data_IF_356934162798
#
_entry.id   IF_356934162798
#
_cell.length_a   1.000
_cell.length_b   1.000
_cell.length_c   1.000
_cell.angle_alpha   90.00
_cell.angle_beta   90.00
_cell.angle_gamma   90.00
#
_symmetry.space_group_name_H-M   'P 1'
#
loop_
_entity.id
_entity.type
_entity.pdbx_description
1 polymer ?
#
# COMPACT_ATOMS: atom_id res chain seq x y z
N UNK A 1 5.36 -1.74 -17.88
CA UNK A 1 6.80 -1.01 -17.06
C UNK A 1 6.69 0.35 -16.84
N UNK A 2 7.48 0.95 -15.42
CA UNK A 2 7.53 2.67 -15.91
C UNK A 2 6.39 3.59 -14.63
N UNK A 3 5.39 2.61 -14.49
CA UNK A 3 4.45 3.24 -13.30
C UNK A 3 5.14 3.56 -12.39
N UNK A 4 6.46 3.65 -11.51
CA UNK A 4 6.76 3.44 -10.61
C UNK A 4 7.98 4.78 -10.49
N UNK A 5 7.78 5.21 -12.18
CA UNK A 5 8.59 6.47 -12.11
C UNK A 5 7.88 7.14 -13.44
N UNK A 6 6.70 7.30 -13.35
CA UNK A 6 5.60 7.94 -14.33
C UNK A 6 5.66 7.91 -15.30
N UNK A 7 5.71 7.16 -15.75
CA UNK A 7 6.18 6.75 -17.21
C UNK A 7 4.88 7.14 -18.04
N UNK A 8 4.78 8.26 -19.56
CA UNK A 8 3.71 8.58 -19.79
C UNK A 8 3.88 8.51 -21.47
N UNK A 9 2.87 7.61 -22.06
CA UNK A 9 2.39 7.76 -23.69
C UNK A 9 1.64 8.89 -24.06
N UNK A 10 1.66 9.68 -23.42
CA UNK A 10 1.11 10.77 -23.79
C UNK A 10 -0.37 11.06 -24.09
N UNK A 11 -1.10 10.29 -23.33
CA UNK A 11 -2.39 9.57 -23.71
C UNK A 11 -2.93 8.80 -25.07
N UNK A 12 -1.88 8.24 -25.77
CA UNK A 12 -2.21 7.61 -26.48
C UNK A 12 -2.39 6.09 -26.34
N UNK A 13 -3.45 5.57 -25.93
CA UNK A 13 -4.13 4.30 -25.51
C UNK A 13 -3.50 3.22 -26.15
N UNK A 14 -3.77 3.00 -27.22
CA UNK A 14 -2.77 1.59 -28.10
C UNK A 14 -1.60 2.29 -29.04
N UNK A 15 -0.52 1.92 -28.15
CA UNK A 15 1.06 2.45 -28.69
C UNK A 15 1.60 1.37 -29.32
N UNK A 16 1.45 0.15 -29.58
CA UNK A 16 1.97 -0.72 -30.12
C UNK A 16 2.68 -0.53 -31.34
N UNK A 17 1.86 0.45 -32.69
CA UNK A 17 2.41 0.92 -33.95
C UNK A 17 3.02 1.77 -33.61
N UNK A 18 3.08 2.52 -32.47
CA UNK A 18 4.18 4.04 -32.07
C UNK A 18 5.40 3.84 -32.41
N UNK A 19 5.95 5.07 -32.89
CA UNK A 19 7.56 5.17 -32.65
C UNK A 19 8.22 4.82 -31.36
N UNK A 20 9.54 4.04 -31.40
CA UNK A 20 10.68 3.68 -30.44
C UNK A 20 10.49 4.61 -29.31
N UNK A 21 10.41 6.45 -29.45
CA UNK A 21 10.94 7.70 -28.88
C UNK A 21 9.24 7.53 -27.87
N UNK A 22 8.46 7.23 -28.54
CA UNK A 22 7.21 7.00 -27.66
C UNK A 22 6.90 5.64 -26.36
N UNK A 23 7.64 4.79 -27.32
CA UNK A 23 7.43 3.24 -26.27
C UNK A 23 9.05 3.25 -25.24
N UNK A 24 9.78 3.81 -26.13
CA UNK A 24 11.20 3.75 -24.68
C UNK A 24 11.07 3.60 -23.39
N UNK A 25 11.52 3.00 -22.38
CA UNK A 25 11.96 3.98 -21.24
C UNK A 25 12.61 4.77 -20.92
N UNK A 26 12.08 6.10 -20.31
CA UNK A 26 12.73 7.30 -19.89
C UNK A 26 13.16 6.78 -18.82
N UNK A 27 14.26 6.56 -18.24
CA UNK A 27 15.14 6.31 -17.12
C UNK A 27 15.19 7.53 -16.13
N UNK A 28 15.41 8.57 -17.12
CA UNK A 28 15.85 9.72 -16.30
C UNK A 28 14.58 9.94 -15.45
N UNK A 29 13.69 9.70 -16.32
CA UNK A 29 12.53 9.90 -15.01
C UNK A 29 12.62 9.63 -13.88
N UNK A 30 13.41 8.26 -13.54
CA UNK A 30 13.28 7.74 -11.84
C UNK A 30 14.10 8.33 -10.76
N UNK A 31 15.07 9.27 -11.27
CA UNK A 31 15.67 10.26 -10.78
C UNK A 31 14.90 11.46 -10.18
N UNK A 32 13.84 12.00 -11.71
CA UNK A 32 12.93 12.90 -11.41
C UNK A 32 11.87 12.85 -10.30
N UNK A 33 11.21 11.02 -10.20
CA UNK A 33 10.17 10.79 -9.53
C UNK A 33 11.00 10.04 -8.58
N UNK A 34 11.90 9.70 -7.57
CA UNK A 34 12.59 8.93 -7.19
C UNK A 34 11.84 8.93 -5.35
N UNK A 35 10.67 9.38 -5.58
CA UNK A 35 10.39 9.72 -4.17
C UNK A 35 9.36 8.36 -4.50
N UNK A 36 8.86 8.27 -5.61
CA UNK A 36 7.42 7.47 -6.36
C UNK A 36 8.07 6.38 -6.55
N UNK A 37 9.52 6.32 -7.20
CA UNK A 37 10.27 4.67 -6.73
C UNK A 37 10.20 4.51 -5.64
N UNK A 38 10.54 4.99 -4.28
CA UNK A 38 11.12 4.65 -3.48
C UNK A 38 9.36 3.99 -2.42
N UNK A 39 8.66 4.94 -2.90
CA UNK A 39 7.11 4.56 -2.47
C UNK A 39 7.01 2.77 -2.98
N UNK A 40 7.53 2.72 -4.14
CA UNK A 40 6.89 1.65 -5.73
C UNK A 40 8.01 0.18 -4.21
N UNK A 41 9.43 0.75 -3.77
CA UNK A 41 10.40 -0.24 -3.33
C UNK A 41 10.18 -0.44 -1.66
N UNK A 42 9.66 0.77 -1.10
CA UNK A 42 8.60 0.09 0.26
C UNK A 42 7.29 -0.86 0.56
N UNK A 43 6.30 -0.61 -0.63
CA UNK A 43 5.41 -1.45 -0.88
C UNK A 43 5.92 -3.10 -1.34
N UNK A 44 6.91 -3.27 -2.08
CA UNK A 44 7.56 -4.92 -2.43
C UNK A 44 8.26 -5.08 -1.64
N UNK A 45 8.75 -3.70 -0.32
CA UNK A 45 9.69 -4.91 0.88
C UNK A 45 8.34 -5.02 2.00
N UNK A 46 7.50 -4.17 2.12
CA UNK A 46 6.32 -4.58 3.08
C UNK A 46 5.85 -5.96 2.14
N UNK A 47 5.31 -6.36 1.05
CA UNK A 47 4.58 -7.47 0.63
C UNK A 47 5.67 -8.67 1.03
N UNK A 48 7.15 -8.68 1.40
CA UNK A 48 7.94 -9.29 1.31
C UNK A 48 7.92 -9.66 3.05
N UNK A 49 8.13 -8.80 3.25
CA UNK A 49 7.87 -9.27 5.44
C UNK A 49 6.39 -9.55 5.64
N UNK A 50 5.68 -9.54 4.30
CA UNK A 50 3.73 -10.30 4.69
C UNK A 50 3.70 -11.04 4.08
N UNK A 51 3.77 -12.70 3.87
CA UNK A 51 4.06 -13.14 2.88
C UNK A 51 2.76 -13.50 2.37
N UNK A 52 1.44 -13.48 3.44
CA UNK A 52 0.37 -13.63 2.67
C UNK A 52 -0.42 -12.75 1.62
N UNK A 53 0.19 -12.07 1.65
CA UNK A 53 -0.06 -10.73 0.40
C UNK A 53 0.59 -11.24 -0.78
N UNK A 54 1.52 -12.29 -0.77
CA UNK A 54 1.64 -13.05 -2.34
C UNK A 54 1.36 -14.17 -2.46
N UNK A 55 0.27 -15.02 -1.54
CA UNK A 55 -0.01 -16.39 -1.21
C UNK A 55 -0.82 -16.48 -2.75
N UNK A 56 -0.12 -17.71 -3.27
CA UNK A 56 -1.26 -18.70 -4.07
C UNK A 56 -1.74 -19.49 -3.77
N UNK A 57 -2.32 -19.50 -2.81
CA UNK A 57 -3.60 -20.11 -2.74
C UNK A 57 -4.90 -19.43 -2.33
N UNK A 58 -6.10 -20.53 -3.25
CA UNK A 58 -6.67 -19.63 -3.54
C UNK A 58 -7.84 -18.81 -2.89
N UNK A 59 -7.50 -20.29 -1.67
CA UNK A 59 -8.55 -19.52 -0.34
C UNK A 59 -8.04 -18.36 0.52
N UNK A 60 -6.74 -17.89 -0.30
CA UNK A 60 -6.52 -16.58 0.66
C UNK A 60 -7.53 -15.48 1.33
N UNK A 61 -8.13 -15.07 -0.04
CA UNK A 61 -9.10 -13.98 0.04
C UNK A 61 -10.52 -14.00 0.81
N UNK A 62 -11.02 -15.41 1.37
CA UNK A 62 -11.72 -15.17 2.24
C UNK A 62 -11.15 -15.27 3.80
N UNK A 63 -9.92 -14.83 3.63
CA UNK A 63 -9.60 -14.44 5.44
C UNK A 63 -9.48 -13.20 5.23
N UNK A 64 -10.04 -12.72 4.95
CA UNK A 64 -9.89 -11.21 4.41
C UNK A 64 -11.11 -10.82 5.21
N UNK A 65 -11.33 -9.68 5.88
CA UNK A 65 -12.42 -9.21 7.20
C UNK A 65 -12.18 -7.98 6.60
N UNK A 66 -13.71 -7.69 6.19
CA UNK A 66 -13.84 -6.13 5.82
C UNK A 66 -14.28 -5.76 6.74
N UNK A 67 -13.91 -4.49 6.86
CA UNK A 67 -14.69 -3.41 7.89
C UNK A 67 -15.68 -3.00 7.97
N UNK A 68 -16.83 -2.29 8.43
CA UNK A 68 -18.21 -2.23 8.49
C UNK A 68 -17.62 -0.86 8.27
N UNK A 69 -17.51 0.35 7.39
CA UNK A 69 -17.26 1.50 7.86
C UNK A 69 -18.07 2.50 7.01
N UNK A 70 -18.07 4.28 7.42
CA UNK A 70 -19.05 4.74 6.32
C UNK A 70 -18.31 5.15 4.93
N UNK A 71 -19.27 4.81 4.20
CA UNK A 71 -18.87 5.17 2.71
C UNK A 71 -18.33 6.55 2.52
N UNK A 72 -17.02 7.12 1.35
CA UNK A 72 -16.52 5.86 0.60
C UNK A 72 -15.92 4.93 1.21
N UNK A 73 -15.04 5.46 2.45
CA UNK A 73 -14.12 4.53 3.00
C UNK A 73 -14.15 3.05 2.89
N UNK A 74 -12.62 2.23 2.50
CA UNK A 74 -12.98 0.76 2.12
C UNK A 74 -11.46 0.21 3.15
N UNK A 75 -12.11 -0.48 4.22
CA UNK A 75 -10.47 -1.16 4.86
C UNK A 75 -10.83 -2.23 5.26
N UNK A 76 -9.80 -3.34 5.83
CA UNK A 76 -9.78 -4.56 5.81
C UNK A 76 -9.02 -5.06 6.73
N UNK A 77 -8.84 -5.93 7.49
CA UNK A 77 -7.74 -6.59 8.03
C UNK A 77 -7.28 -8.24 7.40
N UNK A 78 -6.14 -8.69 7.32
CA UNK A 78 -5.57 -9.76 7.19
C UNK A 78 -5.03 -10.25 7.68
N UNK A 79 -5.03 -11.26 8.64
CA UNK A 79 -4.35 -11.88 9.46
C UNK A 79 -3.42 -12.62 8.83
N UNK A 80 -2.08 -12.79 9.85
CA UNK A 80 -1.22 -13.67 9.70
C UNK A 80 -1.09 -14.90 9.04
N UNK A 81 -0.40 -16.58 8.69
CA UNK A 81 -0.46 -17.71 8.40
C UNK A 81 0.42 -17.74 9.45
N UNK A 82 0.54 -18.62 10.39
CA UNK A 82 1.43 -19.39 11.86
C UNK A 82 2.27 -19.78 10.80
N UNK A 83 3.55 -19.27 11.39
CA UNK A 83 4.67 -20.09 10.71
C UNK A 83 5.25 -19.64 9.36
N UNK A 84 4.34 -18.21 8.97
CA UNK A 84 5.19 -17.87 7.62
C UNK A 84 5.91 -17.28 7.51
N UNK A 85 6.11 -16.33 8.63
CA UNK A 85 7.62 -15.86 8.81
C UNK A 85 7.20 -14.08 8.53
N UNK A 86 5.89 -13.52 8.62
CA UNK A 86 5.33 -12.48 9.19
C UNK A 86 6.18 -11.67 9.71
N UNK A 87 6.16 -10.61 9.56
CA UNK A 87 6.38 -9.40 10.65
C UNK A 87 5.65 -8.98 11.36
N UNK A 88 4.21 -9.22 11.24
CA UNK A 88 3.04 -8.47 11.99
C UNK A 88 2.16 -9.68 12.10
N UNK A 89 1.71 -9.54 13.42
CA UNK A 89 0.38 -11.07 13.02
C UNK A 89 -1.29 -10.77 12.64
N UNK A 90 -1.00 -9.53 12.38
CA UNK A 90 -1.79 -8.86 11.06
C UNK A 90 -1.44 -7.76 10.48
N UNK A 91 -2.38 -7.37 9.15
CA UNK A 91 -2.04 -6.26 8.42
C UNK A 91 -3.76 -5.56 8.61
N UNK A 92 -3.87 -4.17 9.06
CA UNK A 92 -4.77 -3.64 8.21
C UNK A 92 -4.99 -2.51 7.31
N UNK A 93 -5.92 -2.43 6.24
CA UNK A 93 -5.35 -1.33 5.39
C UNK A 93 -6.80 -1.16 5.62
N UNK A 94 -6.47 0.26 5.08
CA UNK A 94 -7.57 1.36 4.88
C UNK A 94 -7.60 2.56 3.89
N UNK A 95 -8.13 2.57 3.09
CA UNK A 95 -8.49 3.31 1.57
C UNK A 95 -9.39 4.75 2.07
N UNK A 96 -8.87 5.92 1.93
CA UNK A 96 -9.77 6.94 1.99
C UNK A 96 -9.86 8.05 0.56
N UNK A 97 -10.52 7.86 0.17
CA UNK A 97 -10.72 7.78 -1.36
C UNK A 97 -11.47 9.69 -1.46
N UNK A 98 -11.51 10.48 -0.11
CA UNK A 98 -11.90 11.96 0.02
C UNK A 98 -11.10 12.93 0.16
N UNK A 99 -11.29 13.93 -0.36
CA UNK A 99 -10.87 15.37 -0.34
C UNK A 99 -10.26 15.59 1.09
N UNK A 100 -10.97 14.78 2.20
CA UNK A 100 -10.85 15.38 3.71
C UNK A 100 -10.31 14.50 4.81
N UNK A 101 -9.42 15.01 5.60
CA UNK A 101 -8.81 13.89 6.66
C UNK A 101 -10.27 12.96 7.19
N UNK A 102 -10.47 11.61 7.70
CA UNK A 102 -11.34 10.71 8.04
C UNK A 102 -10.75 10.00 8.98
N UNK A 103 -10.92 9.45 10.20
CA UNK A 103 -10.75 8.77 10.94
C UNK A 103 -11.53 7.68 11.27
N UNK A 104 -10.42 6.54 11.25
CA UNK A 104 -11.05 4.83 11.61
C UNK A 104 -10.87 4.67 12.87
N UNK A 105 -11.75 3.60 13.27
CA UNK A 105 -11.38 2.80 14.60
C UNK A 105 -10.42 1.93 14.28
N UNK A 106 -9.51 1.25 14.78
CA UNK A 106 -8.49 0.13 14.69
C UNK A 106 -8.97 -0.78 15.80
N UNK A 107 -8.49 -2.22 15.05
CA UNK A 107 -9.30 -3.43 16.23
C UNK A 107 -8.01 -3.13 17.71
N UNK A 108 -8.49 -3.77 18.58
CA UNK A 108 -8.15 -4.07 19.45
C UNK A 108 -6.86 -4.45 19.76
N UNK A 109 -5.63 -3.95 20.06
CA UNK A 109 -3.98 -4.01 20.45
C UNK A 109 -3.66 -3.29 20.11
N UNK A 110 -2.35 -3.19 19.76
CA UNK A 110 -1.38 -2.19 19.21
C UNK A 110 -1.01 -2.15 17.54
N UNK A 111 -1.02 -1.01 16.71
CA UNK A 111 -0.67 -1.16 15.60
C UNK A 111 0.26 -0.16 15.00
N UNK A 112 1.19 -0.81 14.32
CA UNK A 112 2.64 -0.19 14.17
C UNK A 112 2.13 0.68 12.56
N UNK A 113 2.59 1.82 12.86
CA UNK A 113 2.24 2.63 11.32
C UNK A 113 3.52 1.75 10.22
N UNK A 114 3.13 1.25 9.09
CA UNK A 114 3.68 0.55 8.30
C UNK A 114 3.92 1.67 7.06
N UNK A 115 2.90 2.51 5.76
CA UNK A 115 2.35 2.92 4.84
C UNK A 115 1.89 3.90 4.85
N UNK A 116 1.60 5.22 4.71
CA UNK A 116 0.78 6.28 4.52
C UNK A 116 0.72 6.68 2.90
N UNK A 117 0.49 8.00 2.75
CA UNK A 117 -0.54 8.45 1.41
C UNK A 117 0.95 8.78 0.97
N UNK A 118 2.32 8.85 1.94
CA UNK A 118 3.37 9.87 1.16
C UNK A 118 4.65 8.91 1.19
N UNK A 119 4.41 7.58 2.49
CA UNK A 119 5.88 7.06 3.03
C UNK A 119 5.32 5.12 2.71
N UNK A 120 5.59 3.97 2.31
CA UNK A 120 5.57 3.09 2.42
C UNK A 120 7.00 2.35 3.24
N UNK A 121 7.88 2.91 3.69
CA UNK A 121 8.81 2.64 4.51
C UNK A 121 9.20 3.01 6.11
N UNK A 122 8.12 3.47 6.36
CA UNK A 122 7.74 4.11 7.50
C UNK A 122 8.09 3.10 8.78
N UNK A 123 7.83 1.44 8.94
CA UNK A 123 8.14 0.38 9.68
C UNK A 123 9.62 0.14 9.66
N UNK A 124 11.07 0.73 8.87
CA UNK A 124 11.74 0.66 8.89
C UNK A 124 12.64 1.73 10.24
N UNK A 125 11.94 2.77 10.60
CA UNK A 125 12.39 3.55 11.51
C UNK A 125 11.76 3.27 12.75
N UNK A 126 11.69 4.72 13.63
CA UNK A 126 10.71 4.84 14.54
C UNK A 126 9.79 4.92 14.17
N UNK A 127 8.28 4.19 13.99
CA UNK A 127 7.25 4.56 13.45
C UNK A 127 6.51 4.43 14.68
N UNK A 128 5.36 5.64 14.69
CA UNK A 128 3.55 5.48 15.11
C UNK A 128 3.18 4.45 15.75
N UNK A 129 3.07 4.20 17.01
CA UNK A 129 1.96 3.34 17.25
C UNK A 129 0.81 3.36 17.29
N UNK A 130 -0.10 3.09 17.08
CA UNK A 130 -1.38 3.10 17.25
C UNK A 130 -2.21 2.55 18.13
N UNK A 131 -3.47 2.83 18.96
CA UNK A 131 -4.22 2.40 19.62
C UNK A 131 -5.90 3.24 19.25
N UNK A 132 -6.83 2.22 19.26
CA UNK A 132 -8.10 2.65 19.58
C UNK A 132 -8.15 3.24 18.31
N UNK A 133 -8.03 4.45 17.72
CA UNK A 133 -8.17 5.55 16.16
C UNK A 133 -7.01 5.73 15.90
N UNK A 134 -7.44 5.70 14.16
CA UNK A 134 -6.40 6.27 13.74
C UNK A 134 -6.66 7.95 12.43
N UNK A 135 -5.99 8.76 12.03
CA UNK A 135 -6.60 9.69 11.17
C UNK A 135 -5.84 9.18 9.79
N UNK A 136 -6.70 9.48 8.77
CA UNK A 136 -6.37 8.85 7.17
C UNK A 136 -6.52 9.86 6.68
N UNK A 137 -4.92 9.98 5.83
CA UNK A 137 -5.10 11.71 5.11
C UNK A 137 -5.94 11.32 4.16
N UNK A 138 -6.24 12.83 3.14
CA UNK A 138 -7.22 12.59 2.03
C UNK A 138 -6.07 11.79 0.96
N UNK A 139 -7.26 11.17 0.22
CA UNK A 139 -6.47 10.21 -1.48
C UNK A 139 -5.76 9.15 -0.77
N UNK A 140 -5.50 8.57 0.24
CA UNK A 140 -4.47 8.06 0.77
C UNK A 140 -4.81 6.48 1.38
N UNK A 141 -3.89 5.30 0.77
CA UNK A 141 -4.02 4.25 1.35
C UNK A 141 -3.25 4.11 2.60
N UNK A 142 -3.51 3.67 3.57
CA UNK A 142 -2.86 3.63 4.88
C UNK A 142 -2.46 2.33 5.85
N UNK A 143 -1.32 1.62 6.03
CA UNK A 143 -1.23 0.16 6.43
C UNK A 143 -0.68 0.29 7.82
N UNK A 144 -1.25 -0.58 8.29
CA UNK A 144 -1.25 -0.84 9.85
C UNK A 144 -0.63 -2.55 10.12
N UNK A 145 0.55 -2.68 10.64
CA UNK A 145 0.23 -3.91 11.15
C UNK A 145 0.55 -3.91 12.68
N UNK A 146 0.01 -5.13 13.06
CA UNK A 146 -0.48 -5.50 14.33
C UNK A 146 1.15 -5.97 15.19
N UNK A 147 1.28 -5.51 16.50
CA UNK A 147 2.42 -5.31 17.24
C UNK A 147 2.00 -6.78 18.37
#
# INVERSE_FOLDING_TARGET
>A
AGEEFARTKKGVGNSYRSSPALNRLDWNRAEQYHALVDYYRGLLALRAAFPRLSSTDRHAPEALQFFALEQPLVGWMLPAVWGDGAAWSALCVFYNPTDTTRTVSLPAGQWKLLSDGTSSSLWRGQSRIFTGKAALAPYSATIFGAV
#
